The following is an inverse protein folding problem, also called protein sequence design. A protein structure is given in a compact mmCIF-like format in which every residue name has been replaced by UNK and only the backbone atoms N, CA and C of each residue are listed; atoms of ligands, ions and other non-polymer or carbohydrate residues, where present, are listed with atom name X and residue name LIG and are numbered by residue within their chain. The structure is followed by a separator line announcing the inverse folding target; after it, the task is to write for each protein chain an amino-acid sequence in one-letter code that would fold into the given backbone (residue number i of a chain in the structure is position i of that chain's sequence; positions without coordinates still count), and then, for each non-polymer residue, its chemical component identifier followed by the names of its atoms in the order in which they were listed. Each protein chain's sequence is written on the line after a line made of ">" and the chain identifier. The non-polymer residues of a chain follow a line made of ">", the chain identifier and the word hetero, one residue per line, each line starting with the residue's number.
data_IF_005658697400
#
_entry.id   IF_005658697400
#
_cell.length_a   1.000
_cell.length_b   1.000
_cell.length_c   1.000
_cell.angle_alpha   90.00
_cell.angle_beta   90.00
_cell.angle_gamma   90.00
#
_symmetry.space_group_name_H-M   'P 1'
#
loop_
_entity.id
_entity.type
_entity.pdbx_description
1 polymer ?
#
# COMPACT_ATOMS: atom_id res chain seq x y z
N UNK A 1 -2.40 4.37 5.39
CA UNK A 1 -2.13 3.31 5.88
C UNK A 1 -1.89 2.18 5.07
N UNK A 2 -0.83 0.83 5.02
CA UNK A 2 -0.79 -0.38 4.77
C UNK A 2 -2.01 -1.09 5.34
N UNK A 3 -2.70 -1.61 4.67
CA UNK A 3 -3.81 -2.51 5.78
C UNK A 3 -3.72 -4.28 5.34
N UNK A 4 -3.31 -4.53 3.81
CA UNK A 4 -3.23 -5.52 3.27
C UNK A 4 -2.19 -5.52 2.30
N UNK A 5 -1.19 -6.74 2.16
CA UNK A 5 0.02 -6.64 1.29
C UNK A 5 -0.86 -8.13 -0.21
N UNK A 6 -0.73 -7.57 -1.07
CA UNK A 6 -1.52 -8.73 -2.23
C UNK A 6 -0.35 -8.90 -3.45
N UNK A 7 0.91 -8.34 -3.57
CA UNK A 7 2.15 -7.98 -4.19
C UNK A 7 2.67 -10.08 -3.50
N UNK A 8 3.07 -10.56 -4.36
CA UNK A 8 4.43 -11.27 -4.27
C UNK A 8 5.42 -11.32 -3.10
N UNK A 9 5.85 -11.86 -2.62
CA UNK A 9 7.15 -11.65 -1.88
C UNK A 9 6.90 -10.19 -1.17
N UNK A 10 5.94 -10.05 -0.21
CA UNK A 10 5.55 -8.52 0.22
C UNK A 10 5.75 -7.41 -0.23
N UNK A 11 5.46 -7.39 -1.67
CA UNK A 11 5.11 -6.27 -2.81
C UNK A 11 3.96 -6.11 -3.32
N UNK A 12 4.12 -4.54 -4.19
CA UNK A 12 2.76 -4.03 -4.51
C UNK A 12 1.99 -5.14 -5.55
N UNK A 13 0.56 -5.03 -5.81
CA UNK A 13 0.27 -4.01 -5.09
C UNK A 13 -0.28 -4.27 -3.28
N UNK A 14 -0.82 -3.25 -3.24
CA UNK A 14 -0.94 -2.59 -1.39
C UNK A 14 -2.24 -2.19 -1.18
N UNK A 15 -3.28 -2.90 -0.61
CA UNK A 15 -4.67 -2.52 0.04
C UNK A 15 -4.08 -1.42 1.16
N UNK A 16 -4.72 0.10 0.93
CA UNK A 16 -4.35 1.30 2.04
C UNK A 16 -5.85 1.51 1.84
N UNK A 17 -5.55 1.95 3.79
CA UNK A 17 -6.17 2.71 4.00
C UNK A 17 -5.99 4.22 3.86
N UNK A 18 -6.90 5.27 3.80
CA UNK A 18 -6.78 6.38 3.25
C UNK A 18 -7.25 7.43 4.89
N UNK A 19 -7.18 8.34 4.83
CA UNK A 19 -7.43 9.58 6.43
C UNK A 19 -8.90 9.82 6.18
N UNK A 20 -9.65 9.52 5.29
CA UNK A 20 -10.89 9.87 4.79
C UNK A 20 -11.63 8.41 5.16
N UNK A 21 -10.65 7.46 5.24
CA UNK A 21 -11.34 6.53 5.33
C UNK A 21 -11.51 5.09 4.64
N UNK A 22 -11.42 5.95 3.03
CA UNK A 22 -11.87 5.11 2.27
C UNK A 22 -10.52 3.61 2.23
N UNK A 23 -10.90 2.88 1.58
CA UNK A 23 -9.90 2.05 1.08
C UNK A 23 -9.93 1.39 -0.08
N UNK A 24 -8.55 1.61 -0.74
CA UNK A 24 -8.20 1.32 -2.26
C UNK A 24 -6.55 1.00 -2.61
N UNK A 25 -6.84 0.30 -3.81
CA UNK A 25 -5.91 -0.80 -4.05
C UNK A 25 -4.89 0.45 -4.75
N UNK A 26 -3.49 0.00 -4.35
CA UNK A 26 -2.51 1.24 -4.66
C UNK A 26 -1.29 0.64 -5.59
N UNK A 27 -0.73 0.86 -6.40
CA UNK A 27 0.52 0.49 -7.42
C UNK A 27 1.22 1.39 -7.28
N UNK A 28 2.23 1.32 -6.35
CA UNK A 28 3.45 2.48 -6.03
C UNK A 28 4.37 2.56 -7.68
N UNK A 29 4.77 3.56 -7.79
CA UNK A 29 5.83 3.84 -8.56
C UNK A 29 7.16 3.20 -8.49
N UNK A 30 7.98 2.81 -9.32
CA UNK A 30 9.30 2.41 -8.79
C UNK A 30 10.11 3.42 -7.87
N UNK A 31 9.97 4.35 -7.53
CA UNK A 31 10.70 5.52 -6.53
C UNK A 31 9.82 5.13 -5.25
N UNK A 32 8.92 5.10 -4.99
CA UNK A 32 7.70 4.53 -4.12
C UNK A 32 9.00 4.23 -2.49
N UNK A 33 8.65 4.73 -1.83
CA UNK A 33 9.47 4.08 -0.30
C UNK A 33 8.19 3.69 0.74
N UNK A 34 8.31 2.37 1.44
CA UNK A 34 7.74 1.97 2.16
C UNK A 34 8.21 3.04 3.86
N UNK A 35 7.56 3.73 4.53
CA UNK A 35 7.82 4.42 5.80
C UNK A 35 7.12 3.53 6.70
N UNK A 36 7.63 3.32 7.91
CA UNK A 36 7.32 2.92 9.25
C UNK A 36 7.34 4.41 10.19
N UNK A 37 6.16 4.37 10.87
CA UNK A 37 6.22 5.04 12.13
C UNK A 37 6.31 4.51 13.25
#
# INVERSE_FOLDING_TARGET
>A
MIVEVKGLDGGPPYMVRFDDGHTGLVFPGPDAVVVHK
#
